data_IF_182252103503
#
_entry.id   IF_182252103503
#
_cell.length_a   1.000
_cell.length_b   1.000
_cell.length_c   1.000
_cell.angle_alpha   90.00
_cell.angle_beta   90.00
_cell.angle_gamma   90.00
#
_symmetry.space_group_name_H-M   'P 1'
#
loop_
_entity.id
_entity.type
_entity.pdbx_description
1 polymer ?
#
# COMPACT_ATOMS: atom_id res chain seq x y z
N UNK A 1 17.46 -0.47 15.70
CA UNK A 1 17.87 0.63 15.24
C UNK A 1 16.43 1.42 15.49
N UNK A 2 15.99 2.44 15.44
CA UNK A 2 14.23 3.28 15.14
C UNK A 2 14.64 4.10 13.92
N UNK A 3 13.86 4.55 12.73
CA UNK A 3 13.49 5.20 12.21
C UNK A 3 12.38 5.83 11.73
N UNK A 4 12.56 6.77 11.03
CA UNK A 4 10.84 7.12 10.07
C UNK A 4 11.27 7.81 8.63
N UNK A 5 10.23 7.61 8.19
CA UNK A 5 10.28 8.51 6.08
C UNK A 5 9.06 8.88 6.19
N UNK A 6 8.81 10.15 5.96
CA UNK A 6 7.63 10.81 5.43
C UNK A 6 8.20 11.71 4.06
N UNK A 7 7.05 11.45 3.02
CA UNK A 7 6.82 11.48 1.94
C UNK A 7 5.36 12.28 1.75
N UNK A 8 5.26 13.81 1.21
CA UNK A 8 4.34 14.22 0.51
C UNK A 8 4.57 15.04 -0.69
N UNK A 9 3.67 14.25 -1.29
CA UNK A 9 3.67 15.05 -3.10
C UNK A 9 2.69 15.43 -3.22
N UNK A 10 2.54 16.86 -3.80
CA UNK A 10 1.18 17.59 -4.64
C UNK A 10 1.65 17.90 -6.79
N UNK A 11 0.44 17.25 -6.82
CA UNK A 11 0.94 17.49 -8.33
C UNK A 11 -0.47 18.51 -8.19
N UNK A 12 -0.19 19.60 -9.39
CA UNK A 12 -1.24 20.46 -9.93
C UNK A 12 -1.73 20.78 -11.57
N UNK A 13 -2.58 20.12 -11.89
CA UNK A 13 -3.15 20.21 -14.08
C UNK A 13 -4.00 21.46 -14.13
N UNK A 14 -3.84 22.45 -14.66
CA UNK A 14 -5.03 23.76 -14.65
C UNK A 14 -4.85 23.63 -16.36
N UNK A 15 -5.96 24.24 -16.83
CA UNK A 15 -6.58 24.10 -18.17
C UNK A 15 -5.93 25.34 -18.92
N UNK A 16 -5.38 26.40 -18.04
CA UNK A 16 -4.47 27.71 -18.44
C UNK A 16 -3.63 27.57 -18.91
N UNK A 17 -2.57 26.05 -17.95
CA UNK A 17 -1.75 25.79 -18.64
C UNK A 17 -1.24 24.26 -18.96
N UNK A 18 -2.38 24.03 -20.35
CA UNK A 18 -2.43 23.09 -21.22
C UNK A 18 -3.07 22.01 -20.83
N UNK A 19 -3.28 21.66 -19.62
CA UNK A 19 -3.92 20.64 -18.99
C UNK A 19 -5.47 20.25 -19.90
N UNK A 20 -5.48 18.98 -20.23
CA UNK A 20 -6.81 18.72 -20.82
C UNK A 20 -8.15 18.61 -19.40
N UNK A 21 -7.60 18.83 -17.75
CA UNK A 21 -8.50 19.00 -16.82
C UNK A 21 -7.73 19.55 -15.49
N UNK A 22 -8.54 20.35 -14.59
CA UNK A 22 -8.40 20.91 -13.42
C UNK A 22 -7.61 19.87 -12.98
N UNK A 23 -7.27 19.71 -11.95
CA UNK A 23 -6.87 18.45 -10.95
C UNK A 23 -5.84 18.93 -9.91
N UNK A 24 -5.75 18.90 -9.03
CA UNK A 24 -5.08 19.00 -7.60
C UNK A 24 -5.22 17.89 -6.70
N UNK A 25 -3.97 16.79 -6.90
CA UNK A 25 -3.48 15.29 -6.48
C UNK A 25 -2.44 16.02 -5.32
N UNK A 26 -2.94 15.31 -3.91
CA UNK A 26 -1.90 15.06 -3.12
C UNK A 26 -1.75 13.49 -2.67
N UNK A 27 -0.81 13.29 -2.46
CA UNK A 27 -0.60 11.74 -1.85
C UNK A 27 0.53 11.89 -0.35
N UNK A 28 0.19 11.38 0.68
CA UNK A 28 0.99 11.26 1.93
C UNK A 28 1.49 9.90 2.15
N UNK A 29 3.12 9.49 2.53
CA UNK A 29 2.92 8.19 2.80
C UNK A 29 3.85 8.72 3.96
N UNK A 30 4.22 7.55 5.00
CA UNK A 30 5.03 7.71 6.18
C UNK A 30 5.15 6.40 6.83
N UNK A 31 6.22 5.89 6.76
CA UNK A 31 6.79 4.82 7.49
C UNK A 31 7.57 5.23 8.81
N UNK A 32 7.42 4.42 9.95
CA UNK A 32 8.18 4.30 11.30
C UNK A 32 8.74 3.13 11.12
N UNK A 33 9.99 2.73 11.84
CA UNK A 33 10.28 1.28 12.39
C UNK A 33 10.83 2.09 13.77
N UNK A 34 10.49 0.69 14.62
CA UNK A 34 11.15 0.86 15.80
C UNK A 34 11.87 -0.53 16.07
N UNK A 35 12.67 -0.49 17.10
CA UNK A 35 13.36 -1.72 17.34
C UNK A 35 13.68 -2.26 18.93
N UNK A 36 13.21 -2.70 19.82
CA UNK A 36 13.32 -2.86 20.83
C UNK A 36 14.47 -4.45 21.20
N UNK A 37 15.61 -3.97 22.11
CA UNK A 37 16.37 -4.13 21.71
C UNK A 37 17.26 -4.74 20.51
N UNK A 38 17.88 -6.34 20.16
CA UNK A 38 18.27 -6.61 19.29
C UNK A 38 17.77 -7.40 18.07
N UNK A 39 16.16 -8.28 18.73
CA UNK A 39 16.21 -9.06 18.10
C UNK A 39 14.44 -8.71 17.34
N UNK A 40 13.97 -7.67 18.29
CA UNK A 40 12.56 -7.04 17.73
C UNK A 40 12.40 -6.35 16.80
N UNK A 41 11.51 -6.17 15.93
CA UNK A 41 11.40 -4.96 15.22
C UNK A 41 9.97 -4.94 14.66
N UNK A 42 9.47 -3.16 14.84
CA UNK A 42 8.19 -3.01 14.61
C UNK A 42 8.14 -2.04 13.01
N UNK A 43 7.06 -2.44 12.28
CA UNK A 43 7.30 -1.11 11.09
C UNK A 43 5.50 -1.00 11.33
N UNK A 44 5.61 0.45 10.67
CA UNK A 44 4.23 1.01 10.82
C UNK A 44 4.51 2.05 9.57
N UNK A 45 3.23 1.65 8.73
CA UNK A 45 2.83 2.22 7.76
C UNK A 45 1.72 2.75 7.27
N UNK A 46 1.59 4.00 6.69
CA UNK A 46 0.18 4.39 6.01
C UNK A 46 0.85 5.00 4.88
N UNK A 47 -0.19 5.27 4.31
CA UNK A 47 -0.48 6.08 2.68
C UNK A 47 -1.34 6.15 2.67
N UNK A 48 -1.56 7.59 2.29
CA UNK A 48 -2.93 8.33 2.32
C UNK A 48 -3.15 9.01 0.96
N UNK A 49 -4.48 9.25 -0.15
CA UNK A 49 -4.04 10.30 -0.94
C UNK A 49 -5.49 10.82 -1.36
N UNK A 50 -5.68 11.56 -1.91
CA UNK A 50 -6.59 12.62 -2.30
C UNK A 50 -6.60 13.01 -4.23
N UNK A 51 -7.55 12.95 -4.79
CA UNK A 51 -7.43 13.52 -6.17
C UNK A 51 -9.04 14.94 -6.12
N UNK A 52 -8.54 15.78 -5.60
CA UNK A 52 -9.94 16.87 -5.96
C UNK A 52 -9.39 17.62 -7.42
N UNK A 53 -10.54 17.10 -8.51
CA UNK A 53 -10.43 17.38 -9.61
C UNK A 53 -12.21 18.41 -9.61
N UNK A 54 -12.57 19.51 -10.77
CA UNK A 54 -13.74 19.61 -10.84
C UNK A 54 -14.38 18.92 -11.58
N UNK A 55 -13.94 17.54 -12.52
CA UNK A 55 -14.83 16.73 -13.11
C UNK A 55 -14.06 15.50 -12.75
N UNK A 56 -14.20 14.41 -11.62
CA UNK A 56 -13.55 13.51 -11.30
C UNK A 56 -13.77 12.43 -12.16
N UNK A 57 -15.00 12.45 -13.16
CA UNK A 57 -15.57 11.39 -14.12
C UNK A 57 -13.95 11.48 -15.60
N UNK A 58 -13.67 12.62 -15.36
CA UNK A 58 -12.87 13.04 -16.56
C UNK A 58 -10.98 12.90 -15.57
N UNK A 59 -10.89 12.48 -14.86
CA UNK A 59 -9.78 11.70 -14.33
C UNK A 59 -9.30 10.50 -14.93
N UNK A 60 -7.92 10.82 -15.55
CA UNK A 60 -7.42 9.84 -16.33
C UNK A 60 -7.17 9.22 -15.16
N UNK A 61 -7.08 7.66 -15.36
CA UNK A 61 -6.52 6.65 -14.98
C UNK A 61 -5.39 6.13 -14.40
N UNK A 62 -4.74 6.98 -14.98
CA UNK A 62 -2.93 7.24 -14.61
C UNK A 62 -3.09 8.36 -13.14
N UNK A 63 -3.85 8.88 -13.30
CA UNK A 63 -3.94 10.05 -11.69
C UNK A 63 -4.94 9.16 -10.78
N UNK A 64 -5.72 8.20 -11.46
CA UNK A 64 -6.38 7.77 -9.94
C UNK A 64 -5.91 6.41 -9.28
N UNK A 65 -6.11 6.45 -7.68
CA UNK A 65 -5.80 5.53 -6.78
C UNK A 65 -6.04 4.45 -6.99
N UNK A 66 -5.16 2.67 -7.09
CA UNK A 66 -5.40 1.66 -6.59
C UNK A 66 -5.12 1.13 -5.61
N UNK A 67 -5.57 0.14 -5.19
CA UNK A 67 -5.03 -0.67 -3.47
C UNK A 67 -4.79 -1.76 -4.10
N UNK A 68 -4.02 -2.70 -3.02
CA UNK A 68 -3.74 -4.13 -3.56
C UNK A 68 -2.40 -4.85 -3.89
N UNK A 69 -1.92 -5.84 -3.43
CA UNK A 69 -0.39 -5.96 -3.64
C UNK A 69 0.76 -5.97 -2.45
N UNK A 70 1.66 -5.49 -3.05
CA UNK A 70 3.02 -5.62 -1.85
C UNK A 70 3.57 -4.55 -1.03
N UNK A 71 3.19 -3.35 -1.71
CA UNK A 71 3.15 -2.23 -0.81
C UNK A 71 1.73 -1.70 -0.84
N UNK A 72 0.84 -1.90 -0.49
CA UNK A 72 -0.51 -1.80 -0.29
C UNK A 72 -1.38 -2.77 0.55
N UNK A 73 -1.71 -3.21 0.52
CA UNK A 73 -2.46 -4.73 0.66
C UNK A 73 -2.41 -5.71 0.42
N UNK A 74 -1.27 -6.28 1.04
CA UNK A 74 -0.74 -7.78 0.90
C UNK A 74 -1.78 -8.76 1.27
N UNK A 75 -1.89 -10.06 0.13
CA UNK A 75 -3.35 -11.32 0.16
C UNK A 75 -4.27 -10.61 -0.94
N UNK A 76 -4.30 -9.43 -1.61
CA UNK A 76 -4.80 -9.11 -2.53
C UNK A 76 -4.20 -8.53 -3.83
N UNK A 77 -4.00 -8.81 -5.45
CA UNK A 77 -3.81 -8.50 -6.65
C UNK A 77 -3.19 -7.18 -6.24
N UNK A 78 -2.02 -7.08 -7.19
CA UNK A 78 -1.80 -5.80 -7.32
C UNK A 78 -2.69 -4.61 -8.34
N UNK A 79 -3.16 -4.07 -7.80
CA UNK A 79 -4.45 -2.72 -8.00
C UNK A 79 -5.55 -3.48 -8.12
N UNK A 80 -5.67 -4.23 -7.51
CA UNK A 80 -7.38 -4.84 -7.28
C UNK A 80 -8.41 -4.40 -6.61
N UNK A 81 -8.11 -3.78 -5.70
CA UNK A 81 -8.58 -2.70 -4.49
C UNK A 81 -9.20 -1.46 -5.16
N UNK A 82 -10.45 -1.11 -6.06
CA UNK A 82 -11.14 -0.14 -6.72
C UNK A 82 -11.91 0.05 -6.70
N UNK A 83 -12.68 1.12 -6.84
CA UNK A 83 -14.43 1.06 -7.49
C UNK A 83 -14.64 0.62 -9.00
N UNK A 84 -15.53 -0.10 -9.30
CA UNK A 84 -16.19 -0.74 -10.21
C UNK A 84 -16.93 0.08 -11.05
N UNK A 85 -16.96 0.14 -12.67
CA UNK A 85 -18.13 0.33 -13.32
C UNK A 85 -18.91 -0.87 -13.44
N UNK A 86 -20.18 -0.15 -14.30
CA UNK A 86 -21.45 -0.80 -14.27
C UNK A 86 -20.84 -2.21 -15.01
N UNK A 87 -19.93 -2.01 -15.65
CA UNK A 87 -19.52 -3.19 -16.65
C UNK A 87 -18.58 -4.70 -15.37
N UNK A 88 -18.01 -3.85 -14.43
CA UNK A 88 -17.51 -4.27 -13.31
C UNK A 88 -15.74 -4.56 -13.61
N UNK A 89 -15.46 -3.49 -14.19
CA UNK A 89 -14.04 -3.00 -14.67
C UNK A 89 -13.41 -1.75 -13.49
N UNK A 90 -12.36 -2.11 -13.20
CA UNK A 90 -11.56 -1.17 -12.23
C UNK A 90 -11.28 0.29 -12.57
N UNK A 91 -11.97 1.47 -11.83
CA UNK A 91 -12.10 2.70 -12.54
C UNK A 91 -10.83 3.05 -11.64
N UNK A 92 -10.89 3.03 -10.27
CA UNK A 92 -9.86 3.31 -9.55
C UNK A 92 -10.04 4.56 -9.09
N UNK A 93 -9.95 4.85 -7.74
CA UNK A 93 -10.76 5.76 -6.54
C UNK A 93 -10.03 6.96 -6.99
N UNK A 94 -10.87 8.04 -6.55
CA UNK A 94 -10.18 9.51 -6.19
C UNK A 94 -9.31 9.34 -4.61
N UNK A 95 -9.86 8.83 -3.63
CA UNK A 95 -8.89 8.68 -2.70
C UNK A 95 -8.53 6.88 -2.85
N UNK A 96 -7.24 7.22 -1.72
CA UNK A 96 -6.52 6.22 -1.23
C UNK A 96 -6.25 6.34 0.16
N UNK A 97 -6.24 5.15 1.25
CA UNK A 97 -5.92 5.01 2.17
C UNK A 97 -5.22 3.75 2.56
N UNK A 98 -4.57 3.29 2.61
CA UNK A 98 -3.56 1.92 3.45
C UNK A 98 -2.88 2.04 4.93
N UNK A 99 -3.07 1.35 5.25
CA UNK A 99 -1.79 1.10 6.18
C UNK A 99 -1.49 -0.31 6.40
N UNK A 100 -0.18 -0.58 7.13
CA UNK A 100 -0.27 -1.50 7.78
C UNK A 100 0.95 -1.18 8.73
N UNK A 101 0.66 -2.74 9.61
CA UNK A 101 1.21 -3.23 10.81
C UNK A 101 2.15 -4.20 10.68
N UNK A 102 3.76 -4.51 11.25
CA UNK A 102 4.14 -5.33 10.61
C UNK A 102 5.21 -5.43 11.80
N UNK A 103 5.01 -7.21 12.58
CA UNK A 103 6.55 -7.28 13.73
C UNK A 103 7.33 -8.09 12.99
N UNK A 104 8.45 -8.45 13.37
CA UNK A 104 9.11 -8.55 13.05
C UNK A 104 10.54 -9.48 14.23
N UNK A 105 10.96 -10.49 14.16
CA UNK A 105 11.73 -11.08 14.73
C UNK A 105 13.04 -11.86 14.46
N UNK A 106 14.27 -11.36 14.77
CA UNK A 106 15.55 -12.11 14.52
C UNK A 106 15.08 -13.54 15.07
N UNK A 107 15.45 -14.66 14.03
CA UNK A 107 15.60 -15.89 14.11
C UNK A 107 17.18 -16.24 14.45
N UNK A 108 17.80 -15.58 13.36
CA UNK A 108 19.44 -15.93 13.34
C UNK A 108 20.35 -15.33 12.44
N UNK A 109 20.78 -14.48 12.60
CA UNK A 109 21.61 -13.83 11.82
C UNK A 109 21.25 -12.44 11.42
N UNK A 110 21.22 -12.89 9.94
CA UNK A 110 20.61 -11.89 9.06
C UNK A 110 18.87 -12.30 8.54
N UNK A 111 18.55 -13.20 9.37
CA UNK A 111 17.25 -13.78 8.97
C UNK A 111 16.22 -13.64 10.14
N UNK A 112 15.03 -12.72 9.76
CA UNK A 112 13.92 -12.19 10.43
C UNK A 112 12.76 -13.20 9.82
N UNK A 113 11.82 -13.44 11.05
CA UNK A 113 10.87 -14.03 11.04
C UNK A 113 9.87 -13.04 11.16
N UNK A 114 8.76 -12.20 9.63
CA UNK A 114 7.47 -11.62 10.47
C UNK A 114 6.23 -12.01 10.11
N UNK A 115 5.33 -10.83 10.75
CA UNK A 115 3.93 -11.01 10.89
C UNK A 115 3.31 -10.18 10.31
N UNK A 116 1.97 -9.49 9.87
CA UNK A 116 1.50 -8.57 9.25
C UNK A 116 0.36 -8.51 9.13
N UNK A 117 -0.35 -7.12 9.25
CA UNK A 117 -1.25 -6.97 9.02
C UNK A 117 -1.91 -5.59 8.39
N UNK A 118 -2.52 -5.91 6.82
CA UNK A 118 -3.02 -4.47 6.55
C UNK A 118 -4.19 -4.53 6.20
N UNK A 119 -4.75 -3.08 6.51
CA UNK A 119 -5.58 -2.53 5.87
C UNK A 119 -5.65 -1.59 4.86
N UNK A 120 -6.48 -1.68 4.30
CA UNK A 120 -6.69 -0.25 3.07
C UNK A 120 -7.85 -0.33 2.11
N UNK A 121 -8.17 0.61 1.22
CA UNK A 121 -8.77 0.95 -0.03
C UNK A 121 -8.97 1.82 -0.46
N UNK A 122 -9.08 2.27 -2.22
CA UNK A 122 -9.26 3.04 -2.62
C UNK A 122 -10.63 3.18 -3.32
N UNK A 123 -11.46 4.14 -3.26
CA UNK A 123 -12.77 4.51 -2.91
C UNK A 123 -12.42 6.16 -3.71
N UNK A 124 -14.33 6.47 -3.97
CA UNK A 124 -14.73 7.59 -4.54
C UNK A 124 -15.38 8.11 -3.37
N UNK A 125 -16.63 7.65 -2.66
CA UNK A 125 -17.07 8.12 -1.49
C UNK A 125 -16.89 7.55 -0.03
N UNK A 126 -17.36 6.61 0.16
CA UNK A 126 -17.33 5.34 1.78
C UNK A 126 -16.35 4.50 1.34
N UNK A 127 -15.28 4.41 2.36
CA UNK A 127 -14.35 3.69 2.08
C UNK A 127 -14.99 1.95 2.12
N UNK A 128 -14.81 1.02 1.33
CA UNK A 128 -15.02 -0.77 1.74
C UNK A 128 -13.31 -0.93 2.66
N UNK A 129 -12.81 -1.34 3.52
CA UNK A 129 -12.20 -1.51 4.26
C UNK A 129 -11.85 -2.89 3.74
N UNK A 130 -10.66 -3.32 3.39
CA UNK A 130 -10.00 -4.65 2.70
C UNK A 130 -8.59 -4.88 3.34
N UNK A 131 -8.82 -6.19 4.03
CA UNK A 131 -7.69 -6.63 5.13
C UNK A 131 -7.00 -7.59 4.75
N UNK A 132 -5.78 -7.39 4.44
CA UNK A 132 -4.89 -8.41 4.51
C UNK A 132 -3.74 -9.11 5.67
N UNK A 133 -3.72 -10.33 6.06
CA UNK A 133 -2.73 -10.75 6.91
C UNK A 133 -1.78 -12.04 6.54
N UNK A 134 -0.82 -11.98 7.07
CA UNK A 134 -0.01 -12.82 6.67
C UNK A 134 1.45 -12.66 7.59
N UNK A 135 2.45 -14.01 7.12
CA UNK A 135 4.35 -14.32 7.58
C UNK A 135 4.59 -13.85 6.60
N UNK A 136 5.99 -13.80 7.33
CA UNK A 136 7.09 -13.57 5.93
C UNK A 136 8.31 -13.92 6.58
N UNK A 137 9.30 -14.18 5.71
CA UNK A 137 10.67 -13.71 6.26
C UNK A 137 11.56 -12.57 5.51
N UNK A 138 12.45 -12.17 6.25
CA UNK A 138 13.25 -10.85 5.58
C UNK A 138 14.50 -11.23 5.85
N UNK A 139 15.44 -11.68 4.67
CA UNK A 139 16.64 -11.66 4.89
C UNK A 139 17.78 -10.28 4.59
N UNK A 140 18.81 -9.98 4.89
CA UNK A 140 19.44 -8.77 4.99
C UNK A 140 20.49 -9.49 4.16
N UNK A 141 20.59 -9.38 2.70
CA UNK A 141 21.37 -9.81 1.85
C UNK A 141 22.65 -9.48 1.59
N UNK A 142 23.48 -9.69 0.86
CA UNK A 142 24.65 -8.73 0.53
C UNK A 142 24.60 -7.13 -0.19
N UNK A 143 23.06 -7.80 -1.05
CA UNK A 143 22.67 -6.47 -2.23
C UNK A 143 21.66 -5.82 -1.59
N UNK A 144 21.38 -5.99 -0.19
CA UNK A 144 20.31 -5.26 0.29
C UNK A 144 18.92 -6.15 1.04
N UNK A 145 17.89 -5.95 1.85
CA UNK A 145 16.99 -6.34 2.13
C UNK A 145 15.48 -7.12 1.21
N UNK A 146 15.74 -8.47 1.56
CA UNK A 146 15.08 -9.24 0.66
C UNK A 146 13.48 -9.92 1.42
N UNK A 147 12.30 -9.29 1.01
CA UNK A 147 11.37 -9.58 1.83
C UNK A 147 10.43 -10.91 0.72
N UNK A 148 9.79 -11.77 1.30
CA UNK A 148 8.85 -12.83 1.04
C UNK A 148 8.15 -13.26 1.79
N UNK A 149 6.93 -12.73 1.38
CA UNK A 149 5.43 -12.63 2.33
C UNK A 149 4.37 -13.47 1.60
N UNK A 150 3.92 -14.58 2.38
CA UNK A 150 2.61 -15.54 2.38
C UNK A 150 1.37 -15.01 2.88
N UNK A 151 0.61 -14.13 2.07
CA UNK A 151 -0.83 -13.16 2.58
C UNK A 151 -2.00 -13.73 2.03
N UNK A 152 -3.04 -13.65 2.57
CA UNK A 152 -4.40 -14.13 2.38
C UNK A 152 -5.59 -12.46 2.70
N UNK A 153 -6.07 -12.01 1.87
CA UNK A 153 -7.92 -11.03 1.76
C UNK A 153 -8.53 -12.04 2.71
N UNK A 154 -8.76 -11.02 3.79
CA UNK A 154 -9.65 -11.63 4.83
C UNK A 154 -11.12 -10.96 4.31
N UNK A 155 -11.42 -10.02 4.15
CA UNK A 155 -12.46 -9.66 3.14
C UNK A 155 -13.11 -10.47 1.95
N UNK A 156 -12.05 -11.33 1.17
CA UNK A 156 -12.42 -11.82 -0.04
C UNK A 156 -13.14 -13.43 0.61
N UNK A 157 -13.93 -13.98 -0.70
CA UNK A 157 -15.66 -14.42 -0.71
C UNK A 157 -14.49 -15.96 0.11
N UNK A 158 -15.15 -16.86 0.65
CA UNK A 158 -14.95 -18.07 1.29
C UNK A 158 -13.55 -18.88 0.45
N UNK A 159 -13.24 -18.07 -0.68
CA UNK A 159 -12.26 -19.14 -1.73
C UNK A 159 -11.00 -18.01 -1.51
N UNK A 160 -10.64 -17.71 -0.84
CA UNK A 160 -9.13 -16.57 -0.61
C UNK A 160 -8.52 -17.30 -1.32
N UNK A 161 -7.67 -17.41 -2.27
CA UNK A 161 -6.36 -18.47 -2.44
C UNK A 161 -5.10 -17.03 -1.37
N UNK A 162 -4.47 -17.66 -1.22
CA UNK A 162 -3.24 -17.69 -0.37
C UNK A 162 -1.99 -16.59 -1.83
N UNK A 163 -1.53 -15.32 -1.15
CA UNK A 163 -1.08 -15.03 -2.19
C UNK A 163 0.66 -15.07 -1.37
N UNK A 164 1.69 -15.26 -3.10
CA UNK A 164 3.31 -14.71 -2.29
C UNK A 164 3.29 -13.53 -2.88
N UNK A 165 4.11 -12.52 -1.74
CA UNK A 165 4.73 -11.20 -2.11
C UNK A 165 6.25 -10.97 -2.11
N UNK A 166 6.89 -10.47 -2.95
CA UNK A 166 8.13 -10.34 -3.15
C UNK A 166 8.60 -9.23 -3.41
N UNK A 167 9.39 -8.55 -2.56
CA UNK A 167 10.31 -7.07 -2.41
C UNK A 167 11.84 -7.28 -2.34
N UNK A 168 12.60 -6.17 -3.39
CA UNK A 168 13.93 -6.54 -3.00
C UNK A 168 14.15 -4.66 -2.72
N UNK A 169 14.48 -4.38 -1.78
CA UNK A 169 14.99 -2.66 -1.43
C UNK A 169 14.62 -2.25 -0.23
N UNK A 170 15.43 -0.90 0.08
CA UNK A 170 15.44 -0.47 1.41
C UNK A 170 13.71 -0.44 2.06
N UNK A 171 13.20 -0.51 3.51
CA UNK A 171 11.82 -0.43 3.78
C UNK A 171 11.59 0.84 3.87
N UNK A 172 12.67 1.90 3.92
CA UNK A 172 12.44 3.15 3.95
C UNK A 172 12.66 3.65 2.55
#
# INVERSE_FOLDING_TARGET
MSGNKQTIMFEVGDERALSETSVFRLRGTSTWISSLGENHRGLFKVDVGANIASDPSKLSPSLRFFAGGDNSVRGYEYESISPLDDAGNKTGGQYIATSTLEYQYRITGNWWGATFFDVGDAFDDDPEWKRGAGFGVRWVSPVGPVKFDYARGLDNKPQAEWRIHFSLGPEL
#
